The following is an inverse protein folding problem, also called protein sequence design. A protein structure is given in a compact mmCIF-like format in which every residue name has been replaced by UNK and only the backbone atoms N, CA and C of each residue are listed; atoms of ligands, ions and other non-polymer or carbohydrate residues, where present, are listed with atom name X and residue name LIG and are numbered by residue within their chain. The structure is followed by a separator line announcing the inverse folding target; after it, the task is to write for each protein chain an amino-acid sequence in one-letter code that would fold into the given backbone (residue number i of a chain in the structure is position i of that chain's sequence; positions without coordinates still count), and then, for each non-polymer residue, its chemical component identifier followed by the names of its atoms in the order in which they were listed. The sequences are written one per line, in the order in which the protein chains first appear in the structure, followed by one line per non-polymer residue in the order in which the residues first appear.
data_IF_842753367950
#
_entry.id   IF_842753367950
#
_cell.length_a   1.000
_cell.length_b   1.000
_cell.length_c   1.000
_cell.angle_alpha   90.00
_cell.angle_beta   90.00
_cell.angle_gamma   90.00
#
_symmetry.space_group_name_H-M   'P 1'
#
loop_
_entity.id
_entity.type
_entity.pdbx_description
1 polymer ?
#
# COMPACT_ATOMS: atom_id res chain seq x y z
N UNK A 1 12.12 13.52 7.79
CA UNK A 1 11.57 13.98 7.02
C UNK A 1 12.37 14.54 5.45
N UNK A 2 13.32 14.62 5.46
CA UNK A 2 14.19 15.21 4.22
C UNK A 2 14.46 13.94 3.31
N UNK A 3 14.66 12.76 3.81
CA UNK A 3 14.52 11.56 3.29
C UNK A 3 13.11 11.27 2.51
N UNK A 4 11.90 11.29 3.76
CA UNK A 4 10.85 11.05 3.17
C UNK A 4 10.31 11.84 1.95
N UNK A 5 10.71 13.12 1.72
CA UNK A 5 10.64 14.45 1.10
C UNK A 5 11.05 13.86 -0.49
N UNK A 6 12.54 13.68 -0.49
CA UNK A 6 13.34 13.16 -1.68
C UNK A 6 12.56 11.80 -1.65
N UNK A 7 12.06 10.91 -1.49
CA UNK A 7 11.54 9.83 -1.68
C UNK A 7 10.15 9.88 -2.25
N UNK A 8 9.29 10.80 -1.89
CA UNK A 8 8.20 11.33 -2.63
C UNK A 8 8.29 12.10 -3.85
N UNK A 9 9.70 12.81 -4.35
CA UNK A 9 9.47 13.50 -4.83
C UNK A 9 10.04 12.50 -6.06
N UNK A 10 10.85 11.84 -6.14
CA UNK A 10 11.34 10.17 -7.06
C UNK A 10 10.07 9.54 -7.35
N UNK A 11 8.94 9.64 -6.45
CA UNK A 11 8.13 8.67 -6.97
C UNK A 11 7.20 9.45 -7.87
N UNK A 12 7.02 11.01 -8.01
CA UNK A 12 6.34 11.78 -8.21
C UNK A 12 6.49 12.01 -9.70
N UNK A 13 8.15 12.19 -9.55
CA UNK A 13 8.97 12.75 -10.86
C UNK A 13 8.96 11.62 -12.18
N UNK A 14 9.41 10.80 -11.02
CA UNK A 14 9.52 9.57 -12.35
C UNK A 14 8.27 8.81 -12.79
N UNK A 15 7.34 9.01 -12.43
CA UNK A 15 5.91 8.75 -12.48
C UNK A 15 5.57 9.60 -14.11
N UNK A 16 5.64 11.14 -13.72
CA UNK A 16 5.63 11.72 -14.67
C UNK A 16 6.68 11.93 -15.84
N UNK A 17 7.66 11.88 -15.57
CA UNK A 17 9.07 11.38 -16.43
C UNK A 17 8.44 10.55 -17.70
N UNK A 18 7.65 9.34 -16.94
CA UNK A 18 7.22 8.46 -17.87
C UNK A 18 5.95 8.55 -18.88
N UNK A 19 5.37 9.47 -18.35
CA UNK A 19 4.34 10.25 -18.89
C UNK A 19 4.87 11.18 -20.30
N UNK A 20 5.57 11.56 -20.02
CA UNK A 20 6.32 13.03 -21.41
C UNK A 20 7.09 11.98 -21.68
N UNK A 21 8.22 10.92 -21.22
CA UNK A 21 9.14 10.54 -22.85
C UNK A 21 8.50 8.73 -23.68
N UNK A 22 7.11 9.06 -22.88
CA UNK A 22 6.87 7.75 -23.63
C UNK A 22 5.45 7.90 -23.97
N UNK A 23 4.96 6.81 -24.97
CA UNK A 23 3.98 6.83 -25.78
C UNK A 23 2.76 5.75 -26.10
N UNK A 24 2.08 5.42 -26.28
CA UNK A 24 0.67 4.68 -26.00
C UNK A 24 1.11 2.97 -25.69
N UNK A 25 1.94 2.51 -26.22
CA UNK A 25 1.98 1.01 -25.78
C UNK A 25 3.49 0.77 -24.66
N UNK A 26 4.01 1.44 -25.18
CA UNK A 26 5.34 1.95 -24.40
C UNK A 26 5.24 2.35 -23.01
N UNK A 27 4.15 3.30 -23.11
CA UNK A 27 4.23 3.95 -21.75
C UNK A 27 3.47 2.85 -21.13
N UNK A 28 2.80 2.18 -21.19
CA UNK A 28 2.15 0.80 -20.44
C UNK A 28 3.26 -0.26 -20.04
N UNK A 29 3.83 -0.51 -20.92
CA UNK A 29 5.07 -1.25 -20.49
C UNK A 29 5.86 -0.94 -19.41
N UNK A 30 6.60 0.28 -19.65
CA UNK A 30 7.18 1.06 -18.74
C UNK A 30 6.59 1.12 -17.26
N UNK A 31 5.66 1.03 -17.26
CA UNK A 31 4.49 1.64 -16.12
C UNK A 31 4.70 0.06 -15.43
N UNK A 32 4.31 -0.70 -16.04
CA UNK A 32 4.16 -2.27 -15.73
C UNK A 32 5.59 -2.87 -14.73
N UNK A 33 6.77 -2.10 -15.59
CA UNK A 33 8.35 -2.19 -14.82
C UNK A 33 7.71 -2.11 -13.53
N UNK A 34 7.49 -0.44 -13.02
CA UNK A 34 7.42 0.24 -12.40
C UNK A 34 6.84 -0.85 -11.10
N UNK A 35 5.29 -1.11 -11.71
CA UNK A 35 4.46 -1.38 -10.64
C UNK A 35 5.08 -3.15 -9.94
N UNK A 36 6.27 -4.30 -11.12
CA UNK A 36 6.72 -4.83 -10.90
C UNK A 36 8.00 -5.14 -9.90
N UNK A 37 8.29 -4.26 -10.03
CA UNK A 37 9.69 -3.11 -9.15
C UNK A 37 8.76 -2.89 -7.82
N UNK A 38 7.74 -2.08 -7.53
CA UNK A 38 7.48 -2.04 -6.69
C UNK A 38 6.75 -3.34 -5.71
N UNK A 39 6.26 -4.20 -6.63
CA UNK A 39 5.97 -5.65 -5.59
C UNK A 39 7.02 -6.37 -5.13
N UNK A 40 8.20 -6.03 -6.51
CA UNK A 40 9.31 -7.00 -5.94
C UNK A 40 10.65 -6.83 -5.15
N UNK A 41 10.70 -5.27 -4.91
CA UNK A 41 11.38 -5.11 -3.81
C UNK A 41 11.13 -4.96 -2.17
N UNK A 42 9.91 -4.93 -2.03
CA UNK A 42 9.83 -4.68 -0.56
C UNK A 42 10.08 -6.28 -0.24
N UNK A 43 9.81 -7.72 -0.47
CA UNK A 43 10.14 -8.43 0.26
C UNK A 43 11.88 -8.57 0.39
N UNK A 44 12.27 -8.61 -1.03
CA UNK A 44 13.87 -8.22 -1.10
C UNK A 44 14.32 -7.41 0.16
N UNK A 45 13.94 -6.64 -0.07
CA UNK A 45 14.53 -5.60 0.70
C UNK A 45 14.65 -6.11 2.36
N UNK A 46 13.32 -6.95 2.75
CA UNK A 46 13.37 -7.55 3.96
C UNK A 46 14.37 -8.44 4.30
N UNK A 47 14.69 -9.12 3.22
CA UNK A 47 15.81 -10.43 3.40
C UNK A 47 17.38 -9.76 3.60
N UNK A 48 17.27 -8.79 2.44
CA UNK A 48 19.02 -8.07 2.39
C UNK A 48 19.48 -7.22 3.31
N UNK A 49 18.15 -6.82 4.12
CA UNK A 49 18.20 -5.64 5.41
C UNK A 49 18.68 -6.63 6.03
N UNK A 50 17.80 -7.42 7.09
CA UNK A 50 17.91 -8.53 8.03
C UNK A 50 19.57 -9.01 7.36
N UNK A 51 19.89 -9.46 6.39
CA UNK A 51 21.47 -9.80 6.54
C UNK A 51 22.53 -9.12 6.72
N UNK A 52 21.95 -8.02 6.05
CA UNK A 52 22.96 -7.39 6.28
C UNK A 52 23.23 -5.98 7.30
N UNK A 53 21.96 -6.24 8.52
CA UNK A 53 21.88 -6.15 10.42
C UNK A 53 22.76 -6.90 11.18
N UNK A 54 22.79 -8.58 10.89
CA UNK A 54 23.17 -9.22 11.62
C UNK A 54 24.98 -9.45 11.36
N UNK A 55 25.65 -8.96 9.71
CA UNK A 55 26.85 -8.90 9.51
C UNK A 55 27.33 -7.76 9.73
N UNK A 56 26.71 -6.64 9.40
CA UNK A 56 27.43 -5.18 9.68
C UNK A 56 26.63 -4.24 10.63
N UNK A 57 25.86 -4.76 11.17
CA UNK A 57 25.23 -3.93 11.95
C UNK A 57 24.05 -2.69 11.44
N UNK A 58 22.98 -2.40 11.96
CA UNK A 58 21.97 -1.44 11.57
C UNK A 58 22.62 -0.14 10.21
N UNK A 59 23.52 0.12 10.67
CA UNK A 59 24.28 1.32 9.96
C UNK A 59 24.46 0.93 8.77
N UNK A 60 24.99 -0.47 8.15
CA UNK A 60 25.21 -0.95 6.64
C UNK A 60 23.62 -0.72 5.87
N UNK A 61 22.93 -0.76 6.91
CA UNK A 61 21.59 -0.35 5.25
C UNK A 61 21.29 0.87 5.39
N UNK A 62 21.52 1.98 5.96
CA UNK A 62 21.71 3.17 5.68
C UNK A 62 22.91 3.91 4.37
N UNK A 63 23.64 2.98 5.01
CA UNK A 63 24.74 3.10 3.89
C UNK A 63 24.61 2.52 2.50
N UNK A 64 24.21 1.34 2.46
CA UNK A 64 23.70 0.50 1.60
C UNK A 64 22.61 1.47 0.42
N UNK A 65 21.52 2.35 1.35
CA UNK A 65 20.55 3.52 0.74
C UNK A 65 21.03 4.14 0.24
N UNK A 66 22.08 5.02 0.77
CA UNK A 66 22.74 5.93 0.32
C UNK A 66 23.62 6.12 -1.07
N UNK A 67 24.30 4.75 -0.53
CA UNK A 67 25.46 4.35 -1.79
C UNK A 67 24.42 4.34 -3.31
N UNK A 68 23.08 3.56 -3.13
CA UNK A 68 22.43 3.56 -4.22
C UNK A 68 21.42 4.87 -4.73
N UNK A 69 21.11 5.61 -3.96
CA UNK A 69 20.58 7.03 -3.80
C UNK A 69 21.65 7.63 -4.51
N UNK A 70 22.63 7.37 -4.29
CA UNK A 70 24.10 8.57 -5.15
C UNK A 70 24.18 7.92 -6.59
N UNK A 71 24.32 6.35 -6.72
CA UNK A 71 24.45 5.91 -7.91
C UNK A 71 23.50 6.38 -8.82
N UNK A 72 21.85 6.18 -8.19
CA UNK A 72 20.38 6.37 -9.00
C UNK A 72 20.35 7.94 -9.64
N UNK A 73 21.06 9.30 -8.40
CA UNK A 73 21.33 10.66 -8.43
C UNK A 73 22.28 10.36 -9.74
N UNK A 74 23.01 9.92 -9.90
CA UNK A 74 24.71 10.10 -10.88
C UNK A 74 24.25 9.54 -12.05
N UNK A 75 23.30 8.39 -12.53
CA UNK A 75 22.73 8.04 -13.30
C UNK A 75 21.64 9.00 -14.03
N UNK A 76 20.78 9.33 -13.16
CA UNK A 76 19.90 10.22 -13.68
C UNK A 76 20.58 11.64 -14.18
N UNK A 77 21.36 11.84 -13.46
CA UNK A 77 21.98 13.37 -13.64
C UNK A 77 22.34 13.35 -15.55
N UNK A 78 23.20 12.01 -15.59
CA UNK A 78 23.87 11.84 -16.88
C UNK A 78 23.07 11.25 -17.69
N UNK A 79 21.64 10.46 -17.60
CA UNK A 79 21.15 9.66 -18.12
C UNK A 79 19.16 10.58 -18.87
N UNK A 80 19.60 11.51 -18.16
CA UNK A 80 18.00 12.46 -18.39
C UNK A 80 18.33 13.38 -18.85
N UNK A 81 17.64 13.43 -20.34
CA UNK A 81 17.37 14.34 -20.97
C UNK A 81 16.73 15.78 -20.40
N UNK A 82 17.16 16.90 -20.56
CA UNK A 82 16.28 17.83 -19.92
C UNK A 82 15.19 18.26 -21.02
N UNK A 83 14.10 17.74 -20.83
CA UNK A 83 12.98 17.91 -21.40
C UNK A 83 12.33 19.57 -20.74
N UNK A 84 12.48 20.47 -21.01
CA UNK A 84 11.45 21.56 -20.29
C UNK A 84 10.77 21.83 -21.15
N UNK A 85 9.45 20.68 -21.63
CA UNK A 85 8.72 21.63 -22.15
C UNK A 85 7.92 23.02 -22.00
N UNK A 86 7.73 23.80 -22.92
CA UNK A 86 7.45 25.72 -22.61
C UNK A 86 6.67 25.30 -21.59
N UNK A 87 6.63 26.07 -20.65
CA UNK A 87 5.87 26.23 -19.46
C UNK A 87 4.36 26.74 -19.72
N UNK A 88 4.03 26.15 -20.12
CA UNK A 88 2.31 26.58 -20.28
C UNK A 88 1.84 28.26 -19.09
N UNK A 89 1.80 28.91 -19.59
CA UNK A 89 1.30 29.97 -18.73
C UNK A 89 0.12 29.47 -17.75
N UNK A 90 0.63 29.46 -16.83
CA UNK A 90 0.35 29.03 -14.95
C UNK A 90 -0.91 29.53 -15.22
N UNK A 91 -1.91 29.70 -15.22
CA UNK A 91 -3.24 30.05 -14.56
C UNK A 91 -3.19 30.68 -13.75
N UNK A 92 -3.40 32.31 -13.62
CA UNK A 92 -3.30 32.63 -12.36
C UNK A 92 -3.77 32.82 -10.99
N UNK A 93 -4.69 31.26 -11.25
CA UNK A 93 -5.99 30.78 -9.77
C UNK A 93 -5.75 29.50 -9.76
N UNK A 94 -4.54 28.92 -9.87
CA UNK A 94 -4.33 27.14 -9.75
C UNK A 94 -4.33 27.51 -8.60
N UNK A 95 -4.27 27.69 -7.35
CA UNK A 95 -4.99 27.60 -5.73
C UNK A 95 -6.07 27.24 -5.66
N UNK A 96 -7.24 28.13 -6.03
CA UNK A 96 -8.33 28.34 -5.99
C UNK A 96 -9.24 26.81 -6.95
N UNK A 97 -8.09 26.47 -7.66
CA UNK A 97 -8.69 25.43 -8.78
C UNK A 97 -8.74 24.36 -8.20
N UNK A 98 -7.27 24.24 -7.51
CA UNK A 98 -6.81 22.77 -6.50
C UNK A 98 -7.63 22.98 -5.53
N UNK A 99 -8.26 23.84 -4.58
CA UNK A 99 -9.15 24.54 -3.58
C UNK A 99 -10.33 23.53 -3.67
N UNK A 100 -10.94 23.88 -5.64
CA UNK A 100 -12.32 23.47 -5.78
C UNK A 100 -12.33 21.98 -6.22
N UNK A 101 -11.34 21.58 -5.95
CA UNK A 101 -11.07 20.23 -6.39
C UNK A 101 -11.29 19.38 -5.57
N UNK A 102 -10.66 19.62 -4.64
CA UNK A 102 -10.18 19.16 -2.86
C UNK A 102 -11.79 18.94 -2.37
N UNK A 103 -12.39 20.36 -2.71
CA UNK A 103 -13.75 20.61 -1.95
C UNK A 103 -14.77 19.61 -2.59
N UNK A 104 -14.73 19.48 -3.99
CA UNK A 104 -15.25 18.79 -4.52
C UNK A 104 -15.51 16.69 -4.01
N UNK A 105 -14.20 16.61 -4.16
CA UNK A 105 -13.86 15.06 -3.83
C UNK A 105 -13.86 14.82 -2.78
N UNK A 106 -14.24 16.10 -1.42
CA UNK A 106 -14.83 16.27 0.03
C UNK A 106 -16.30 15.58 -0.26
N UNK A 107 -17.30 16.62 -1.11
CA UNK A 107 -18.40 15.92 -1.03
C UNK A 107 -18.74 15.05 -1.57
N UNK A 108 -18.47 14.17 -2.33
CA UNK A 108 -18.46 13.12 -2.80
C UNK A 108 -18.48 11.74 -2.07
N UNK A 109 -19.46 11.16 -1.66
CA UNK A 109 -19.49 10.54 -0.46
C UNK A 109 -19.20 8.85 -0.83
N UNK A 110 -19.46 8.82 -2.08
CA UNK A 110 -18.73 7.43 -2.71
C UNK A 110 -16.88 7.56 -2.45
N UNK A 111 -16.64 9.13 -3.19
CA UNK A 111 -14.56 9.21 -2.47
C UNK A 111 -14.27 8.64 -1.70
N UNK A 112 -14.53 9.48 -0.30
CA UNK A 112 -14.49 9.42 1.02
C UNK A 112 -14.70 7.83 1.17
N UNK A 113 -15.55 7.18 1.05
CA UNK A 113 -15.74 5.86 1.49
C UNK A 113 -14.42 4.55 0.21
N UNK A 114 -14.03 4.69 -0.79
CA UNK A 114 -13.05 4.34 -1.31
C UNK A 114 -11.91 4.74 -1.03
N UNK A 115 -11.44 6.43 -0.54
CA UNK A 115 -10.20 6.30 -0.04
C UNK A 115 -10.43 5.66 1.73
N UNK A 116 -11.45 6.13 2.55
CA UNK A 116 -11.88 5.18 3.99
C UNK A 116 -11.25 3.47 3.66
N UNK A 117 -11.25 3.19 3.08
CA UNK A 117 -11.03 1.31 2.60
C UNK A 117 -9.66 1.70 2.12
N UNK A 118 -9.52 2.25 1.16
CA UNK A 118 -7.81 2.28 0.59
C UNK A 118 -7.17 2.11 1.69
N UNK A 119 -7.43 3.74 2.71
CA UNK A 119 -6.42 4.08 4.00
C UNK A 119 -6.58 2.94 5.36
N UNK A 120 -7.66 2.49 5.78
CA UNK A 120 -7.79 1.48 6.43
C UNK A 120 -7.06 0.12 6.01
N UNK A 121 -6.92 -0.30 4.98
CA UNK A 121 -6.37 -1.31 4.17
C UNK A 121 -4.53 -1.46 4.50
N UNK A 122 -4.54 -0.23 3.83
CA UNK A 122 -2.96 0.31 4.27
C UNK A 122 -2.87 0.65 5.54
N UNK A 123 -3.26 0.96 6.40
CA UNK A 123 -3.18 0.92 7.64
C UNK A 123 -2.59 -0.53 8.83
N UNK A 124 -3.81 -1.30 7.96
CA UNK A 124 -3.63 -3.10 8.46
C UNK A 124 -2.42 -3.73 8.39
N UNK A 125 -1.92 -3.16 6.56
CA UNK A 125 -0.74 -3.85 6.11
C UNK A 125 0.36 -2.83 7.07
N UNK A 126 0.41 -1.48 7.25
CA UNK A 126 1.84 -1.07 7.90
C UNK A 126 1.85 -1.36 9.76
N UNK A 127 0.20 -1.62 9.76
CA UNK A 127 0.37 -2.14 11.63
C UNK A 127 1.11 -3.59 11.60
N UNK A 128 1.30 -4.31 10.85
CA UNK A 128 1.37 -5.75 10.87
C UNK A 128 3.32 -5.60 10.27
N UNK A 129 3.28 -4.65 9.42
CA UNK A 129 5.13 -4.24 9.25
C UNK A 129 5.41 -3.86 10.50
N UNK A 130 5.04 -3.24 10.69
CA UNK A 130 5.25 -2.50 12.10
C UNK A 130 5.51 -3.08 13.59
N UNK A 131 4.73 -4.27 13.95
CA UNK A 131 4.25 -5.07 14.79
C UNK A 131 5.60 -6.46 14.53
N UNK A 132 4.75 -6.94 13.21
CA UNK A 132 5.52 -8.13 13.29
C UNK A 132 6.78 -8.42 13.92
N UNK A 133 8.12 -7.87 13.45
CA UNK A 133 9.18 -7.39 13.56
C UNK A 133 8.97 -8.09 15.26
N UNK A 134 8.51 -7.00 16.57
CA UNK A 134 8.32 -7.32 17.49
C UNK A 134 7.76 -8.49 18.03
N UNK A 135 6.75 -8.83 17.72
CA UNK A 135 6.27 -10.40 17.69
C UNK A 135 7.05 -11.34 17.40
N UNK A 136 7.74 -11.29 16.09
CA UNK A 136 8.91 -12.71 16.01
C UNK A 136 10.11 -12.65 16.85
N UNK A 137 10.37 -11.32 17.40
CA UNK A 137 11.60 -11.45 18.43
C UNK A 137 11.44 -11.26 19.70
N UNK A 138 9.72 -11.46 20.65
CA UNK A 138 9.57 -11.84 21.18
C UNK A 138 9.38 -13.58 21.41
N UNK A 139 9.19 -14.39 20.08
CA UNK A 139 9.15 -15.89 20.29
C UNK A 139 10.68 -16.20 19.89
N UNK A 140 11.64 -15.17 20.11
CA UNK A 140 12.80 -15.67 19.48
C UNK A 140 13.39 -15.94 18.38
N UNK A 141 12.67 -15.14 17.58
CA UNK A 141 13.59 -15.08 15.86
C UNK A 141 14.20 -14.02 15.91
N UNK A 142 15.72 -14.32 15.39
CA UNK A 142 16.79 -13.39 15.67
C UNK A 142 16.20 -12.53 14.08
N UNK A 143 17.17 -11.23 14.12
CA UNK A 143 16.64 -10.35 12.89
C UNK A 143 17.51 -10.93 11.88
N UNK A 144 17.86 -11.87 11.38
CA UNK A 144 18.09 -12.75 10.31
C UNK A 144 16.91 -13.37 9.68
N UNK A 145 16.53 -13.89 10.57
CA UNK A 145 15.07 -14.39 10.56
C UNK A 145 13.58 -13.74 9.94
N UNK A 146 13.44 -13.22 10.65
CA UNK A 146 12.37 -11.77 11.40
C UNK A 146 12.23 -11.32 9.46
N UNK A 147 12.88 -11.35 8.14
CA UNK A 147 12.79 -11.12 7.22
C UNK A 147 11.66 -11.93 6.19
N UNK A 148 12.19 -13.30 6.41
CA UNK A 148 12.02 -14.74 5.95
C UNK A 148 10.39 -14.47 6.17
N UNK A 149 9.62 -14.18 7.42
CA UNK A 149 8.39 -14.27 8.13
C UNK A 149 7.78 -13.43 7.41
N UNK A 150 8.31 -11.98 7.40
CA UNK A 150 7.49 -11.07 6.84
C UNK A 150 7.19 -10.97 5.67
N UNK A 151 8.18 -11.60 4.78
CA UNK A 151 8.20 -11.42 3.72
C UNK A 151 7.05 -12.01 2.87
N UNK A 152 6.32 -13.63 3.57
CA UNK A 152 5.07 -13.99 3.36
C UNK A 152 4.14 -13.17 2.13
N UNK A 153 3.68 -12.22 3.23
CA UNK A 153 2.62 -11.52 3.37
C UNK A 153 2.90 -10.42 1.81
N UNK A 154 4.17 -9.82 1.85
CA UNK A 154 4.11 -9.12 0.44
C UNK A 154 4.06 -10.54 -0.81
N UNK A 155 4.53 -11.57 -0.68
CA UNK A 155 4.73 -12.06 -1.66
C UNK A 155 2.78 -12.73 -1.81
N UNK A 156 2.14 -13.06 -0.90
CA UNK A 156 1.12 -13.39 -1.28
C UNK A 156 0.07 -12.22 -1.72
N UNK A 157 0.68 -11.06 -1.18
CA UNK A 157 -0.01 -9.99 -2.09
C UNK A 157 -0.09 -9.70 -3.88
N UNK A 158 1.74 -10.10 -4.18
CA UNK A 158 1.69 -10.35 -5.46
C UNK A 158 0.69 -11.30 -6.08
N UNK A 159 0.61 -12.80 -4.96
CA UNK A 159 -0.71 -13.24 -6.06
C UNK A 159 -1.87 -13.16 -6.01
N UNK A 160 -2.50 -12.49 -5.11
CA UNK A 160 -3.60 -12.08 -5.04
C UNK A 160 -3.92 -10.84 -6.16
N UNK A 161 -2.83 -9.29 -6.28
CA UNK A 161 -2.69 -8.62 -7.53
C UNK A 161 -2.92 -9.85 -8.63
N UNK A 162 -2.24 -11.02 -8.88
CA UNK A 162 -2.43 -11.79 -10.31
C UNK A 162 -3.67 -12.16 -10.27
N UNK A 163 -4.17 -12.89 -9.34
CA UNK A 163 -5.44 -13.01 -9.43
C UNK A 163 -6.46 -12.25 -9.84
N UNK A 164 -6.41 -10.99 -8.84
CA UNK A 164 -7.21 -9.70 -9.67
C UNK A 164 -7.70 -10.04 -10.94
N UNK A 165 -6.60 -9.74 -12.13
CA UNK A 165 -6.70 -9.62 -13.05
C UNK A 165 -7.45 -10.99 -14.11
N UNK A 166 -7.41 -12.07 -13.13
CA UNK A 166 -8.36 -12.78 -14.03
C UNK A 166 -9.68 -13.11 -13.64
N UNK A 167 -10.18 -12.38 -11.90
CA UNK A 167 -11.20 -12.68 -11.52
C UNK A 167 -12.24 -11.50 -11.62
N UNK A 168 -11.62 -10.81 -11.79
CA UNK A 168 -12.51 -9.35 -11.85
C UNK A 168 -13.38 -9.22 -13.65
N UNK A 169 -12.84 -9.84 -14.35
CA UNK A 169 -13.69 -10.51 -15.68
C UNK A 169 -14.65 -11.14 -15.34
N UNK A 170 -14.21 -12.01 -14.51
CA UNK A 170 -15.34 -13.74 -14.20
C UNK A 170 -16.33 -13.33 -13.29
N UNK A 171 -16.19 -12.64 -12.17
CA UNK A 171 -16.98 -12.64 -10.99
C UNK A 171 -17.06 -10.88 -10.20
N UNK A 172 -16.75 -10.18 -11.40
CA UNK A 172 -17.20 -8.79 -11.35
C UNK A 172 -16.10 -8.36 -10.10
N UNK A 173 -15.77 -6.96 -9.94
CA UNK A 173 -15.19 -6.03 -8.96
C UNK A 173 -15.67 -5.68 -7.91
N UNK A 174 -16.77 -5.91 -7.34
CA UNK A 174 -17.42 -6.25 -6.25
C UNK A 174 -17.47 -7.12 -5.61
N UNK A 175 -17.53 -8.75 -6.34
CA UNK A 175 -17.15 -9.93 -5.50
C UNK A 175 -15.80 -9.80 -5.16
N UNK A 176 -14.66 -9.88 -6.42
CA UNK A 176 -12.82 -9.45 -6.07
C UNK A 176 -13.41 -8.61 -4.61
N UNK A 177 -13.50 -7.58 -4.43
CA UNK A 177 -13.38 -6.59 -3.62
C UNK A 177 -13.94 -7.48 -2.29
N UNK A 178 -14.84 -7.84 -1.87
CA UNK A 178 -15.48 -8.74 -0.67
C UNK A 178 -14.72 -10.22 -0.55
N UNK A 179 -13.90 -10.61 -1.47
CA UNK A 179 -13.41 -12.34 -1.35
C UNK A 179 -12.13 -11.47 -0.70
N UNK A 180 -11.20 -10.33 -0.85
CA UNK A 180 -10.47 -9.60 -1.05
C UNK A 180 -10.07 -9.38 0.89
N UNK A 181 -11.49 -8.73 0.79
CA UNK A 181 -11.90 -7.61 2.56
C UNK A 181 -11.98 -9.31 3.33
N UNK A 182 -12.66 -10.35 3.19
CA UNK A 182 -13.28 -11.18 3.43
C UNK A 182 -11.62 -12.24 3.44
N UNK A 183 -11.21 -12.59 3.11
CA UNK A 183 -9.70 -13.17 3.02
C UNK A 183 -8.74 -12.47 4.28
N UNK A 184 -8.96 -11.43 4.35
CA UNK A 184 -7.82 -10.45 5.16
C UNK A 184 -8.30 -10.42 6.61
N UNK A 185 -9.77 -10.21 6.70
CA UNK A 185 -10.58 -10.50 7.87
C UNK A 185 -10.16 -12.28 8.54
N UNK A 186 -10.28 -13.05 8.00
CA UNK A 186 -10.76 -14.53 8.25
C UNK A 186 -8.81 -14.51 8.54
N UNK A 187 -7.80 -14.05 7.88
CA UNK A 187 -6.42 -14.41 8.09
C UNK A 187 -5.71 -13.63 9.47
N UNK A 188 -6.51 -12.34 9.51
CA UNK A 188 -6.10 -11.56 11.18
C UNK A 188 -6.93 -12.60 11.89
N UNK A 189 -8.18 -12.79 12.20
CA UNK A 189 -8.99 -13.59 12.71
C UNK A 189 -8.54 -15.11 13.14
N UNK A 190 -7.64 -15.95 12.18
CA UNK A 190 -7.44 -17.08 12.25
C UNK A 190 -5.79 -16.86 13.24
N UNK A 191 -5.40 -15.79 12.62
CA UNK A 191 -3.64 -15.38 13.70
C UNK A 191 -3.97 -15.19 15.00
N UNK A 192 -5.23 -14.07 15.47
CA UNK A 192 -5.73 -13.94 16.44
C UNK A 192 -6.33 -15.12 17.51
N UNK A 193 -7.17 -15.76 16.73
CA UNK A 193 -7.25 -17.18 17.36
C UNK A 193 -6.30 -17.83 17.74
N UNK A 194 -5.15 -18.28 16.66
CA UNK A 194 -4.21 -19.01 17.33
C UNK A 194 -3.23 -18.50 18.76
N UNK A 195 -3.08 -16.99 18.59
CA UNK A 195 -2.40 -16.36 19.72
C UNK A 195 -3.15 -15.90 21.29
N UNK A 196 -4.40 -16.18 20.75
CA UNK A 196 -5.76 -16.32 21.80
C UNK A 196 -5.77 -18.00 22.55
N UNK A 197 -5.31 -18.98 21.81
CA UNK A 197 -5.16 -20.28 22.08
C UNK A 197 -3.49 -20.34 22.76
N UNK A 198 -2.80 -19.71 22.91
CA UNK A 198 -1.47 -19.28 23.37
C UNK A 198 -0.50 -20.40 22.21
N UNK A 199 -0.95 -20.59 21.27
CA UNK A 199 0.25 -20.58 20.35
C UNK A 199 1.05 -20.07 19.57
N UNK A 200 2.26 -19.44 20.71
CA UNK A 200 3.12 -18.37 20.87
C UNK A 200 4.04 -18.82 19.48
N UNK A 201 4.17 -18.88 18.08
CA UNK A 201 5.03 -19.56 17.34
C UNK A 201 5.29 -18.17 16.04
N UNK A 202 6.05 -18.30 15.53
CA UNK A 202 7.01 -17.23 13.79
C UNK A 202 5.62 -18.14 13.18
N UNK A 203 5.30 -19.57 12.68
CA UNK A 203 4.60 -19.69 11.88
C UNK A 203 3.13 -19.28 12.34
N UNK A 204 2.49 -19.54 13.39
CA UNK A 204 1.13 -18.85 13.86
C UNK A 204 0.28 -17.36 13.43
N UNK A 205 1.93 -17.16 13.63
CA UNK A 205 1.87 -15.50 12.84
C UNK A 205 1.54 -15.24 11.72
N UNK A 206 2.60 -16.41 11.03
CA UNK A 206 2.99 -15.46 9.64
C UNK A 206 2.19 -16.43 8.35
N UNK A 207 1.98 -17.23 8.91
CA UNK A 207 0.77 -18.86 7.78
C UNK A 207 -0.79 -17.94 7.72
N UNK A 208 -1.24 -17.33 8.85
CA UNK A 208 -2.74 -16.87 8.61
C UNK A 208 -2.66 -15.94 7.73
N UNK A 209 -1.18 -14.77 8.35
CA UNK A 209 -1.23 -13.71 7.33
C UNK A 209 -1.72 -13.72 5.94
N UNK A 210 -0.72 -14.83 5.39
CA UNK A 210 -0.76 -14.86 3.55
C UNK A 210 -2.29 -14.94 3.13
N UNK A 211 -3.11 -14.90 4.16
CA UNK A 211 -4.73 -14.48 3.72
C UNK A 211 -4.98 -12.78 3.69
N UNK A 212 -4.24 -12.16 4.85
CA UNK A 212 -3.86 -11.09 4.88
C UNK A 212 -3.55 -10.31 3.48
N UNK A 213 -1.94 -11.26 2.81
CA UNK A 213 -1.51 -10.76 2.15
C UNK A 213 -1.92 -10.31 0.53
N UNK A 214 -3.02 -12.03 0.42
CA UNK A 214 -3.80 -12.26 -0.97
C UNK A 214 -4.61 -11.44 -0.51
N UNK A 215 -5.85 -11.15 0.38
CA UNK A 215 -6.59 -10.21 0.75
C UNK A 215 -6.79 -9.34 -0.39
N UNK A 216 -5.24 -8.43 0.72
CA UNK A 216 -4.99 -6.93 -0.16
C UNK A 216 -4.84 -6.89 -1.34
N UNK A 217 -3.94 -7.69 -2.13
CA UNK A 217 -4.06 -7.94 -3.69
C UNK A 217 -5.18 -7.89 -4.24
N UNK A 218 -6.10 -8.72 -3.92
CA UNK A 218 -7.85 -8.70 -4.42
C UNK A 218 -8.58 -7.31 -4.08
N UNK A 219 -8.62 -6.68 -3.14
CA UNK A 219 -8.74 -5.70 -2.92
C UNK A 219 -8.55 -4.29 -3.65
N UNK A 220 -7.27 -3.89 -3.21
CA UNK A 220 -6.63 -2.50 -3.89
C UNK A 220 -6.73 -2.18 -5.41
N UNK A 221 -6.24 -3.01 -6.07
CA UNK A 221 -6.47 -2.82 -7.83
C UNK A 221 -7.79 -2.18 -7.71
N UNK A 222 -8.75 -2.62 -7.71
CA UNK A 222 -10.20 -2.46 -7.81
C UNK A 222 -10.85 -1.15 -7.16
N UNK A 223 -10.33 -1.36 -5.70
CA UNK A 223 -9.92 -0.06 -5.07
C UNK A 223 -9.76 0.99 -5.64
N UNK A 224 -8.56 1.69 -6.02
CA UNK A 224 -7.29 2.58 -6.18
C UNK A 224 -8.32 3.02 -8.15
N UNK A 225 -8.69 1.65 -8.61
CA UNK A 225 -9.35 2.08 -10.02
C UNK A 225 -10.89 2.60 -9.56
N UNK A 226 -11.65 2.09 -8.53
CA UNK A 226 -13.04 2.82 -8.16
C UNK A 226 -12.72 4.47 -7.89
N UNK A 227 -11.53 5.00 -7.22
CA UNK A 227 -11.09 5.75 -6.16
C UNK A 227 -11.34 6.95 -7.36
N UNK A 228 -10.24 6.55 -8.53
CA UNK A 228 -9.91 7.72 -9.77
C UNK A 228 -10.87 7.74 -11.09
N UNK A 229 -10.98 6.80 -10.72
CA UNK A 229 -13.08 6.60 -11.86
C UNK A 229 -13.76 7.21 -11.72
N UNK A 230 -14.21 7.64 -10.22
CA UNK A 230 -15.55 8.20 -9.98
C UNK A 230 -15.73 9.12 -10.32
N UNK A 231 -15.02 10.45 -10.47
CA UNK A 231 -14.43 11.64 -11.05
C UNK A 231 -13.60 11.68 -12.01
N UNK A 232 -13.78 11.22 -13.48
CA UNK A 232 -12.86 11.54 -14.44
C UNK A 232 -12.14 12.28 -14.69
N UNK A 233 -13.04 13.76 -14.51
CA UNK A 233 -12.30 15.09 -14.49
C UNK A 233 -11.78 15.29 -13.07
N UNK A 234 -11.55 14.93 -12.67
CA UNK A 234 -10.62 15.44 -11.07
C UNK A 234 -10.32 13.86 -10.96
N UNK A 235 -9.34 13.19 -11.76
CA UNK A 235 -9.12 11.75 -11.53
C UNK A 235 -7.31 12.11 -10.99
N UNK A 236 -6.81 13.39 -11.31
CA UNK A 236 -5.18 13.78 -10.83
C UNK A 236 -5.30 14.09 -9.80
N UNK A 237 -6.12 14.45 -9.25
CA UNK A 237 -6.38 15.16 -7.55
C UNK A 237 -7.32 14.19 -6.95
N UNK A 238 -7.65 13.01 -7.39
CA UNK A 238 -8.34 11.76 -6.65
C UNK A 238 -7.47 11.03 -6.29
N UNK A 239 -6.17 10.93 -7.29
CA UNK A 239 -5.18 9.87 -6.84
C UNK A 239 -4.10 10.97 -6.23
N UNK A 240 -4.63 11.67 -6.07
CA UNK A 240 -3.18 13.08 -4.81
C UNK A 240 -3.40 12.58 -3.47
N UNK A 241 -4.94 12.74 -3.33
CA UNK A 241 -5.87 12.52 -2.02
C UNK A 241 -5.94 11.51 -1.34
N UNK A 242 -6.12 10.22 -2.21
CA UNK A 242 -6.00 9.17 -2.04
C UNK A 242 -4.72 8.32 -1.28
N UNK A 243 -3.46 9.11 -2.50
CA UNK A 243 -2.39 8.42 -2.20
C UNK A 243 -1.86 9.00 -0.65
N UNK A 244 -2.28 10.11 -0.63
CA UNK A 244 -1.82 11.11 0.78
C UNK A 244 -2.62 10.33 2.08
N UNK A 245 -3.78 10.16 2.05
CA UNK A 245 -4.32 10.02 3.24
C UNK A 245 -4.09 8.04 3.43
N UNK A 246 -4.12 7.38 2.30
CA UNK A 246 -3.31 6.22 2.39
C UNK A 246 -1.90 6.12 3.52
N UNK A 247 -0.63 7.47 2.82
CA UNK A 247 0.28 7.03 3.57
C UNK A 247 0.32 7.64 4.79
N UNK A 248 -0.92 8.34 4.99
CA UNK A 248 -0.64 9.09 6.22
C UNK A 248 -1.79 8.04 7.52
N UNK A 249 -2.62 7.20 6.92
CA UNK A 249 -3.04 6.64 7.58
C UNK A 249 -2.55 5.21 7.67
N UNK A 250 -1.37 4.90 6.96
CA UNK A 250 -0.15 4.02 6.99
C UNK A 250 0.58 4.36 7.91
N UNK A 251 1.16 5.79 8.42
CA UNK A 251 1.73 6.01 9.62
C UNK A 251 1.44 6.09 10.66
N UNK A 252 -0.31 6.26 10.87
CA UNK A 252 -0.77 5.79 11.93
C UNK A 252 -0.97 4.67 12.61
N UNK A 253 -1.06 3.64 11.68
CA UNK A 253 -1.58 2.11 11.90
C UNK A 253 -0.04 1.71 12.31
N UNK A 254 1.14 2.21 11.83
CA UNK A 254 2.33 1.78 12.42
C UNK A 254 2.98 2.55 13.44
N UNK A 255 2.58 3.63 13.86
CA UNK A 255 2.59 4.61 15.14
C UNK A 255 1.82 4.31 16.31
N UNK A 256 0.60 3.19 15.72
CA UNK A 256 -0.32 3.18 17.24
C UNK A 256 0.29 1.12 17.65
N UNK A 257 1.09 0.91 16.64
CA UNK A 257 1.73 -0.16 17.29
C UNK A 257 2.80 0.10 18.43
N UNK A 258 3.00 1.15 18.18
CA UNK A 258 4.15 1.44 19.13
C UNK A 258 3.96 1.86 20.81
N UNK A 259 2.29 2.22 20.51
CA UNK A 259 1.75 2.89 21.85
C UNK A 259 1.20 1.20 22.81
N UNK A 260 1.08 0.29 22.18
CA UNK A 260 0.36 -0.64 22.63
C UNK A 260 1.54 -1.77 22.86
N UNK A 261 1.72 -2.37 24.23
CA UNK A 261 2.74 -3.99 24.85
C UNK A 261 2.33 -4.75 23.56
N UNK A 262 3.32 -5.94 22.98
CA UNK A 262 3.31 -6.35 21.97
C UNK A 262 4.26 -7.83 23.04
N UNK A 263 3.62 -8.39 23.93
CA UNK A 263 4.58 -9.63 24.63
C UNK A 263 3.95 -10.90 23.74
N UNK A 264 3.41 -10.53 22.43
CA UNK A 264 2.90 -11.31 22.08
C UNK A 264 1.79 -10.84 20.82
N UNK A 265 1.32 -11.78 19.83
CA UNK A 265 0.59 -11.38 18.63
C UNK A 265 -1.17 -10.78 19.25
N UNK A 266 -1.83 -11.13 19.84
CA UNK A 266 -3.36 -10.67 20.66
C UNK A 266 -3.21 -9.52 20.11
N UNK A 267 -2.33 -8.08 21.03
CA UNK A 267 -2.62 -7.14 20.95
C UNK A 267 -2.40 -6.82 19.32
N UNK A 268 -1.51 -7.24 18.99
CA UNK A 268 -1.47 -6.21 17.53
C UNK A 268 -2.30 -6.90 16.54
N UNK A 269 -2.83 -8.18 16.82
CA UNK A 269 -4.33 -8.92 16.23
C UNK A 269 -5.32 -7.88 16.35
N UNK A 270 -5.80 -8.11 17.76
CA UNK A 270 -6.77 -6.46 17.98
C UNK A 270 -6.62 -5.33 17.14
N UNK A 271 -5.75 -4.79 17.40
CA UNK A 271 -5.21 -3.85 16.51
C UNK A 271 -5.63 -4.12 15.10
N UNK A 272 -5.44 -5.09 14.29
CA UNK A 272 -5.29 -5.05 12.77
C UNK A 272 -6.79 -5.61 12.39
N UNK A 273 -7.22 -6.04 13.30
CA UNK A 273 -8.74 -6.62 12.88
C UNK A 273 -9.62 -5.53 13.26
N UNK A 274 -9.46 -4.25 14.24
CA UNK A 274 -10.14 -2.91 14.33
C UNK A 274 -10.09 -2.36 12.99
N UNK A 275 -9.07 -2.30 12.48
CA UNK A 275 -8.28 -1.36 11.74
C UNK A 275 -9.34 -2.04 10.24
N UNK A 276 -9.22 -3.13 10.17
CA UNK A 276 -9.55 -3.93 8.96
C UNK A 276 -11.22 -4.45 9.02
N UNK A 277 -11.91 -4.18 10.23
CA UNK A 277 -13.01 -4.08 10.18
C UNK A 277 -13.69 -2.56 9.98
N UNK A 278 -13.03 -1.53 10.32
CA UNK A 278 -13.33 -0.56 9.85
C UNK A 278 -13.59 -0.18 8.07
N UNK A 279 -12.40 -1.04 7.74
CA UNK A 279 -12.12 -1.11 5.96
C UNK A 279 -13.11 -1.76 5.58
N UNK A 280 -14.12 -2.75 6.20
CA UNK A 280 -15.12 -3.81 5.68
C UNK A 280 -16.74 -2.97 5.92
N UNK A 281 -16.60 -1.96 6.79
CA UNK A 281 -17.36 -1.08 6.65
C UNK A 281 -17.61 0.26 6.15
N UNK A 282 -16.19 0.62 5.74
CA UNK A 282 -16.55 1.59 4.61
C UNK A 282 -16.74 0.47 3.26
N UNK A 283 -16.15 -0.43 3.06
CA UNK A 283 -16.91 -1.39 1.59
C UNK A 283 -18.17 -1.73 2.04
N UNK A 284 -18.71 -2.10 2.80
CA UNK A 284 -20.18 -2.64 2.79
C UNK A 284 -21.27 -1.28 2.42
N UNK A 285 -20.78 0.01 3.31
CA UNK A 285 -21.11 1.15 2.78
C UNK A 285 -21.26 1.92 1.53
N UNK A 286 -20.33 1.97 0.73
CA UNK A 286 -19.71 1.86 -0.78
C UNK A 286 -20.54 1.23 -1.28
N UNK A 287 -20.73 -0.19 -1.04
CA UNK A 287 -21.30 -1.19 -2.20
C UNK A 287 -22.93 -0.98 -2.28
N UNK A 288 -23.38 -0.53 -0.58
CA UNK A 288 -24.76 -0.35 -0.52
C UNK A 288 -25.15 1.03 -1.49
N UNK A 289 -24.32 1.75 -1.30
CA UNK A 289 -24.69 3.36 -2.02
C UNK A 289 -24.34 3.02 -3.64
N UNK A 290 -23.58 2.34 -3.90
CA UNK A 290 -23.99 1.79 -5.58
C UNK A 290 -25.29 0.83 -5.81
N UNK A 291 -25.52 0.20 -4.78
CA UNK A 291 -26.76 -0.26 -5.53
C UNK A 291 -28.04 0.19 -5.44
N UNK A 292 -28.15 1.33 -4.61
CA UNK A 292 -29.14 2.26 -4.46
C UNK A 292 -29.13 2.87 -6.04
N UNK A 293 -28.41 3.25 -6.70
CA UNK A 293 -28.41 4.24 -7.89
C UNK A 293 -29.01 3.01 -9.29
N UNK A 294 -29.78 3.55 -9.79
CA UNK A 294 -30.66 2.84 -11.48
C UNK A 294 -29.64 3.16 -11.88
N UNK A 295 -29.47 2.02 -12.98
CA UNK A 295 -28.57 2.10 -14.00
C UNK A 295 -28.99 3.14 -14.81
N UNK A 296 -28.27 3.89 -15.00
CA UNK A 296 -28.31 4.87 -15.68
C UNK A 296 -28.43 4.12 -17.59
N UNK A 297 -29.22 4.21 -18.13
CA UNK A 297 -29.44 3.55 -19.57
C UNK A 297 -28.61 4.22 -20.36
#
# INVERSE_FOLDING_TARGET
MLQGAGCAAGMVVGRAMVQDLFDGPERTRVMAYIGMAMGLVPPLATIIGGQLHVRLGWQANFVLLTGLSLVLFIAAWRGLPDHTAPAEPQQTHWLRDMASSYAQLARAPGFLLYVALLSMTTATFYAFLAGAPIVLGSYGVGPAGIGYYIMLVPLAYIVGNYLTTHLVHRIGERTVMRLGQGSSLLGIGLMLALALAGVDTPLALSLPLLLLGMGHGLLVPPTLIGTVGLLPALAGAAAAVAGLMQQLMGAVGGFVVGLVPHDGAVNLGWLMLALSACAAVAMALLQRGQATRPAAG
#
